data_IF_305255760336
#
_entry.id   IF_305255760336
#
_cell.length_a   1.000
_cell.length_b   1.000
_cell.length_c   1.000
_cell.angle_alpha   90.00
_cell.angle_beta   90.00
_cell.angle_gamma   90.00
#
_symmetry.space_group_name_H-M   'P 1'
#
loop_
_entity.id
_entity.type
_entity.pdbx_description
1 polymer ?
#
# COMPACT_ATOMS: atom_id res chain seq x y z
N UNK A 1 34.90 13.61 -3.49
CA UNK A 1 33.22 14.62 -3.83
C UNK A 1 32.59 13.92 -2.12
N UNK A 2 32.37 14.87 -1.30
CA UNK A 2 31.33 14.44 -0.28
C UNK A 2 29.81 14.12 -0.89
N UNK A 3 29.36 13.25 -0.75
CA UNK A 3 28.29 12.80 -0.89
C UNK A 3 27.15 13.39 0.48
N UNK A 4 26.28 13.93 0.43
CA UNK A 4 25.29 14.36 0.80
C UNK A 4 24.55 13.49 0.63
N UNK A 5 23.70 13.29 1.92
CA UNK A 5 22.23 12.36 1.82
C UNK A 5 21.49 12.89 2.50
N UNK A 6 20.03 13.44 2.02
CA UNK A 6 18.96 14.42 2.28
C UNK A 6 18.04 13.02 2.68
N UNK A 7 17.80 13.46 4.26
CA UNK A 7 16.85 12.50 5.13
C UNK A 7 15.79 13.58 5.20
N UNK A 8 14.78 13.18 4.64
CA UNK A 8 13.19 13.19 5.28
C UNK A 8 12.39 12.84 6.36
N UNK A 9 12.30 13.87 7.33
CA UNK A 9 11.58 12.98 8.59
C UNK A 9 9.83 13.70 8.13
N UNK A 10 8.90 13.13 8.20
CA UNK A 10 7.31 13.24 8.46
C UNK A 10 6.93 12.54 9.46
N UNK A 11 6.12 13.23 10.43
CA UNK A 11 5.36 13.42 11.50
C UNK A 11 4.12 13.49 11.03
N UNK A 12 3.05 12.01 11.17
CA UNK A 12 1.79 12.76 11.39
C UNK A 12 1.31 12.75 12.76
N UNK A 13 0.31 13.59 13.32
CA UNK A 13 0.36 14.08 14.66
C UNK A 13 -1.85 13.43 14.80
N UNK A 14 -1.81 13.24 13.78
CA UNK A 14 -3.31 12.86 13.85
C UNK A 14 -3.86 11.52 13.44
N UNK A 15 -2.65 10.15 13.68
CA UNK A 15 -3.29 8.92 12.86
C UNK A 15 -4.63 8.72 12.86
N UNK A 16 -4.99 7.78 11.71
CA UNK A 16 -5.83 7.02 12.11
C UNK A 16 -5.86 5.96 13.08
N UNK A 17 -6.94 5.78 13.83
CA UNK A 17 -7.20 5.12 14.84
C UNK A 17 -6.80 2.85 14.46
N UNK A 18 -7.04 2.30 15.30
CA UNK A 18 -6.92 0.66 15.12
C UNK A 18 -5.81 0.14 14.85
N UNK A 19 -4.80 0.75 14.89
CA UNK A 19 -3.56 -0.31 14.40
C UNK A 19 -2.80 -0.78 15.60
N UNK A 20 -2.10 -1.86 14.84
CA UNK A 20 -1.22 -2.52 15.78
C UNK A 20 0.21 -2.27 15.87
N UNK A 21 0.91 -2.17 17.02
CA UNK A 21 2.28 -2.05 16.63
C UNK A 21 3.04 -3.33 17.43
N UNK A 22 4.22 -3.27 17.21
CA UNK A 22 4.88 -3.92 17.78
C UNK A 22 6.30 -3.29 18.71
N UNK A 23 6.81 -3.74 19.78
CA UNK A 23 8.10 -3.80 20.10
C UNK A 23 9.76 -4.30 19.67
N UNK A 24 10.45 -3.68 18.89
CA UNK A 24 11.55 -3.94 17.92
C UNK A 24 12.45 -3.39 18.62
N UNK A 25 13.79 -4.49 19.18
CA UNK A 25 14.49 -4.50 19.52
C UNK A 25 16.04 -4.63 18.87
N UNK A 26 16.69 -3.75 18.38
CA UNK A 26 17.70 -3.65 17.29
C UNK A 26 19.37 -3.63 18.37
N UNK A 27 20.39 -4.14 17.82
CA UNK A 27 21.60 -4.08 18.62
C UNK A 27 22.10 -3.54 18.28
N UNK A 28 22.50 -3.02 16.78
CA UNK A 28 23.29 -1.71 15.85
C UNK A 28 22.76 -0.80 15.90
N UNK A 29 23.44 0.80 15.80
CA UNK A 29 25.11 0.53 15.77
C UNK A 29 25.37 0.42 17.50
N UNK A 30 24.22 0.39 18.56
CA UNK A 30 23.89 -0.17 19.97
C UNK A 30 22.36 -0.23 20.80
N UNK A 31 22.42 -0.79 21.47
CA UNK A 31 21.00 -1.40 21.72
C UNK A 31 19.87 -0.36 21.75
N UNK A 32 18.88 -0.47 21.22
CA UNK A 32 17.50 0.38 21.26
C UNK A 32 16.84 0.06 21.09
N UNK A 33 14.92 0.59 21.55
CA UNK A 33 14.01 -0.31 21.28
C UNK A 33 12.75 0.60 20.49
N UNK A 34 12.59 0.26 19.91
CA UNK A 34 11.58 0.67 18.74
C UNK A 34 10.10 0.28 18.50
N UNK A 35 8.38 1.14 18.68
CA UNK A 35 8.06 0.37 18.83
C UNK A 35 7.21 1.54 17.24
N UNK A 36 6.73 0.11 16.55
CA UNK A 36 6.98 -0.37 15.42
C UNK A 36 5.27 -0.68 14.75
N UNK A 37 4.76 -0.38 13.73
CA UNK A 37 3.19 -1.04 13.02
C UNK A 37 3.79 -2.18 12.65
N UNK A 38 2.85 -3.45 12.71
CA UNK A 38 2.94 -4.38 12.46
C UNK A 38 2.39 -4.17 10.88
N UNK A 39 3.25 -6.13 10.40
CA UNK A 39 2.84 -5.62 8.92
C UNK A 39 1.50 -5.31 8.03
N UNK A 40 0.49 -6.30 9.27
CA UNK A 40 -1.00 -6.03 8.76
C UNK A 40 -1.24 -4.81 8.88
N UNK A 41 -1.40 -3.74 9.49
CA UNK A 41 -1.56 -2.40 10.27
C UNK A 41 -0.61 -1.29 8.56
N UNK A 42 0.51 -1.78 8.52
CA UNK A 42 1.16 -0.99 7.29
C UNK A 42 0.51 -1.16 6.18
N UNK A 43 0.28 -3.00 5.82
CA UNK A 43 -0.41 -3.10 4.87
C UNK A 43 -1.77 -2.09 4.53
N UNK A 44 -2.46 -1.85 5.76
CA UNK A 44 -3.43 -1.40 5.75
C UNK A 44 -3.34 0.26 5.07
N UNK A 45 -2.23 0.65 5.23
CA UNK A 45 -1.74 2.15 4.72
C UNK A 45 -1.71 1.99 3.68
N UNK A 46 -0.60 0.84 2.96
CA UNK A 46 -0.20 0.68 1.02
C UNK A 46 -1.64 0.83 0.58
N UNK A 47 -2.95 -0.24 1.29
CA UNK A 47 -4.30 -0.23 0.53
C UNK A 47 -4.99 1.12 0.16
N UNK A 48 -5.05 1.49 1.13
CA UNK A 48 -5.10 2.77 1.26
C UNK A 48 -4.47 3.87 0.47
N UNK A 49 -3.05 3.52 0.25
CA UNK A 49 -2.76 4.97 -0.84
C UNK A 49 -2.91 4.36 -2.44
N UNK A 50 -3.21 3.44 -2.16
CA UNK A 50 -3.66 2.26 -3.74
C UNK A 50 -5.24 3.18 -3.75
N UNK A 51 -5.72 2.44 -3.15
CA UNK A 51 -7.50 3.04 -3.20
C UNK A 51 -7.92 4.79 -3.40
N UNK A 52 -7.11 5.53 -2.44
CA UNK A 52 -7.15 7.12 -2.21
C UNK A 52 -6.32 7.74 -2.99
N UNK A 53 -5.00 7.67 -3.14
CA UNK A 53 -4.49 8.70 -4.00
C UNK A 53 -5.15 9.05 -5.20
N UNK A 54 -5.27 10.36 -5.77
CA UNK A 54 -5.58 10.65 -7.36
C UNK A 54 -4.41 10.60 -8.20
N UNK A 55 -4.94 10.04 -9.16
CA UNK A 55 -3.44 9.35 -9.85
C UNK A 55 -3.00 10.43 -11.59
N UNK A 56 -3.60 11.38 -11.44
CA UNK A 56 -4.37 12.65 -12.42
C UNK A 56 -2.97 12.95 -13.06
N UNK A 57 -1.65 12.73 -13.32
CA UNK A 57 -0.70 13.05 -13.29
C UNK A 57 0.86 11.81 -13.57
N UNK A 58 0.53 11.04 -12.45
CA UNK A 58 1.83 10.33 -12.37
C UNK A 58 1.21 8.54 -11.49
N UNK A 59 0.73 7.63 -11.72
CA UNK A 59 0.73 6.83 -11.50
C UNK A 59 1.53 6.18 -10.15
N UNK A 60 1.96 5.11 -9.02
CA UNK A 60 2.44 5.72 -8.14
C UNK A 60 2.97 4.22 -7.83
N UNK A 61 3.58 3.49 -9.23
CA UNK A 61 3.58 2.36 -9.35
C UNK A 61 4.26 1.27 -7.88
N UNK A 62 5.15 2.42 -7.61
CA UNK A 62 5.55 1.65 -5.93
C UNK A 62 4.41 0.89 -5.31
N UNK A 63 3.51 1.85 -4.95
CA UNK A 63 2.10 1.20 -4.07
C UNK A 63 1.76 -0.35 -4.57
N UNK A 64 1.72 -0.48 -5.79
CA UNK A 64 1.17 -1.77 -6.96
C UNK A 64 2.49 -2.91 -6.25
N UNK A 65 3.29 -2.30 -6.33
CA UNK A 65 4.80 -3.41 -6.06
C UNK A 65 4.64 -3.79 -4.61
N UNK A 66 4.42 -2.88 -3.69
CA UNK A 66 4.22 -3.04 -2.56
C UNK A 66 3.50 -4.23 -2.12
N UNK A 67 2.07 -3.73 -2.89
CA UNK A 67 0.73 -4.24 -2.75
C UNK A 67 1.31 -6.71 -3.36
N UNK A 68 2.28 -6.41 -4.56
CA UNK A 68 2.39 -8.05 -5.25
C UNK A 68 2.95 -8.52 -3.63
N UNK A 69 4.21 -7.68 -3.11
CA UNK A 69 4.60 -8.08 -1.95
C UNK A 69 4.11 -8.59 -0.88
N UNK A 70 2.99 -7.93 -0.42
CA UNK A 70 2.37 -8.17 0.84
C UNK A 70 1.53 -9.46 0.49
N UNK A 71 1.41 -9.57 -1.18
CA UNK A 71 0.33 -10.51 -1.06
C UNK A 71 0.97 -12.00 -1.47
N UNK A 72 2.75 -12.21 -1.91
CA UNK A 72 3.80 -12.82 -2.17
C UNK A 72 3.98 -13.53 -0.73
N UNK A 73 4.08 -12.31 0.20
CA UNK A 73 5.04 -12.75 1.31
C UNK A 73 3.60 -13.31 2.58
N UNK A 74 2.17 -13.41 2.08
CA UNK A 74 1.28 -13.87 2.67
C UNK A 74 0.71 -13.25 3.88
N UNK A 75 0.94 -11.58 3.95
CA UNK A 75 0.57 -10.85 5.00
C UNK A 75 -1.16 -10.66 4.67
N UNK A 76 -1.92 -10.48 6.18
CA UNK A 76 -3.37 -10.91 6.32
C UNK A 76 -3.03 -9.04 6.20
N UNK A 77 -4.36 -8.72 5.35
CA UNK A 77 -4.46 -7.25 5.61
C UNK A 77 -5.49 -6.62 6.81
N UNK A 78 -5.31 -5.98 7.66
CA UNK A 78 -5.85 -5.50 8.59
C UNK A 78 -7.25 -4.59 8.23
N UNK A 79 -7.92 -5.43 8.24
CA UNK A 79 -9.34 -4.15 7.62
C UNK A 79 -9.94 -3.72 8.57
N UNK A 80 -9.75 -3.60 9.57
CA UNK A 80 -10.46 -3.19 10.77
C UNK A 80 -9.52 -0.93 10.57
N UNK A 81 -8.05 -1.19 10.20
CA UNK A 81 -7.23 -0.31 10.31
C UNK A 81 -7.61 0.51 8.61
N UNK A 82 -7.69 -0.53 7.58
CA UNK A 82 -8.25 -0.13 6.50
C UNK A 82 -9.36 0.51 6.35
N UNK A 83 -10.02 0.49 7.00
CA UNK A 83 -11.55 1.30 7.64
C UNK A 83 -11.22 2.59 7.68
N UNK A 84 -10.69 2.35 8.67
CA UNK A 84 -10.54 3.90 9.63
C UNK A 84 -10.27 4.49 8.85
N UNK A 85 -9.17 4.13 8.18
CA UNK A 85 -7.95 5.04 7.27
C UNK A 85 -9.09 5.77 5.80
N UNK A 86 -10.13 4.84 5.42
CA UNK A 86 -10.81 4.94 4.24
C UNK A 86 -11.96 6.11 4.84
N UNK A 87 -12.42 6.25 6.13
CA UNK A 87 -13.27 6.85 6.76
C UNK A 87 -12.96 8.02 7.33
N UNK A 88 -11.56 8.08 7.34
CA UNK A 88 -10.76 9.46 7.84
C UNK A 88 -10.40 10.72 6.42
N UNK A 89 -10.28 9.93 5.41
CA UNK A 89 -9.94 10.65 4.32
C UNK A 89 -9.39 9.96 2.35
N UNK A 90 -10.56 9.33 1.91
CA UNK A 90 -10.34 9.14 0.37
C UNK A 90 -10.91 9.59 -0.31
N UNK A 91 -10.42 11.10 -0.95
CA UNK A 91 -10.71 11.97 -2.65
C UNK A 91 -10.87 11.06 -3.26
N UNK A 92 -10.71 9.92 -3.70
CA UNK A 92 -11.40 9.09 -5.14
C UNK A 92 -12.72 8.57 -4.70
N UNK A 93 -12.89 8.16 -3.44
CA UNK A 93 -13.80 7.64 -3.51
C UNK A 93 -14.98 8.31 -3.39
N UNK A 94 -14.93 9.28 -2.44
CA UNK A 94 -15.74 10.53 -2.23
C UNK A 94 -16.04 11.36 -3.77
N UNK A 95 -15.17 11.49 -4.61
CA UNK A 95 -15.14 11.98 -5.86
C UNK A 95 -15.90 11.24 -6.77
N UNK A 96 -16.13 9.86 -6.90
CA UNK A 96 -16.54 8.57 -7.44
C UNK A 96 -17.85 8.51 -6.79
N UNK A 97 -18.52 9.14 -6.11
CA UNK A 97 -19.56 8.50 -4.83
C UNK A 97 -19.56 7.00 -4.58
N UNK A 98 -18.52 6.61 -4.72
CA UNK A 98 -18.15 5.17 -3.99
C UNK A 98 -18.32 4.85 -2.37
N UNK A 99 -19.13 4.51 -2.02
CA UNK A 99 -19.52 3.65 -0.26
C UNK A 99 -18.79 3.06 -0.03
N UNK A 100 -17.87 3.73 1.30
CA UNK A 100 -16.88 2.38 1.60
C UNK A 100 -18.13 1.75 2.73
N UNK A 101 -18.02 -0.05 2.54
CA UNK A 101 -18.81 -0.79 3.07
C UNK A 101 -18.99 -0.50 4.49
N UNK A 102 -19.66 -0.93 5.16
CA UNK A 102 -20.12 -1.49 6.68
C UNK A 102 -18.76 -2.14 7.20
N UNK A 103 -18.77 -3.05 6.36
CA UNK A 103 -17.85 -4.63 6.74
C UNK A 103 -16.66 -4.34 5.49
N UNK A 104 -15.73 -3.96 5.74
CA UNK A 104 -14.91 -4.50 4.44
C UNK A 104 -14.34 -6.28 4.64
N UNK A 105 -14.74 -6.60 3.59
CA UNK A 105 -14.75 -8.45 3.58
C UNK A 105 -13.83 -8.62 2.45
N UNK A 106 -13.33 -9.39 2.25
CA UNK A 106 -12.26 -9.71 1.21
C UNK A 106 -12.57 -9.72 0.02
N UNK A 107 -14.27 -9.51 -0.48
CA UNK A 107 -15.20 -9.77 -1.74
C UNK A 107 -14.94 -7.92 -2.14
N UNK A 108 -15.67 -7.35 -1.35
CA UNK A 108 -15.21 -5.98 -1.27
C UNK A 108 -13.70 -4.95 -1.56
N UNK A 109 -12.47 -5.66 -1.13
CA UNK A 109 -11.99 -4.99 -0.95
C UNK A 109 -11.28 -5.13 -2.45
N UNK A 110 -11.52 -6.66 -2.70
CA UNK A 110 -11.21 -7.03 -4.42
C UNK A 110 -11.97 -6.30 -5.58
N UNK A 111 -12.82 -5.95 -5.20
CA UNK A 111 -14.33 -5.21 -5.90
C UNK A 111 -13.50 -3.27 -6.04
N UNK A 112 -12.63 -2.77 -4.94
CA UNK A 112 -12.21 -1.62 -5.09
C UNK A 112 -10.63 -1.74 -5.72
N UNK A 113 -10.19 -2.55 -5.75
CA UNK A 113 -8.99 -2.83 -6.24
C UNK A 113 -9.14 -3.11 -7.77
N UNK A 114 -9.80 -3.89 -7.81
CA UNK A 114 -10.61 -4.17 -9.40
C UNK A 114 -10.53 -3.03 -10.46
N UNK A 115 -11.76 -1.89 -9.54
CA UNK A 115 -11.87 -0.84 -10.12
C UNK A 115 -10.48 0.14 -10.26
N UNK A 116 -10.00 0.32 -9.32
CA UNK A 116 -8.93 1.37 -9.36
C UNK A 116 -7.93 0.50 -10.30
N UNK A 117 -8.00 -0.53 -10.97
CA UNK A 117 -7.08 -1.96 -11.74
C UNK A 117 -7.38 -0.91 -13.22
N UNK A 118 -8.55 -0.83 -13.46
CA UNK A 118 -8.65 0.14 -14.32
C UNK A 118 -8.36 1.17 -14.80
N UNK A 119 -8.51 2.15 -14.14
CA UNK A 119 -7.31 2.97 -14.16
C UNK A 119 -6.01 3.51 -14.00
N UNK A 120 -5.47 2.36 -14.10
CA UNK A 120 -4.10 2.42 -13.84
C UNK A 120 -3.09 1.92 -15.26
N UNK A 121 -2.49 3.19 -15.52
CA UNK A 121 -1.54 2.86 -17.01
C UNK A 121 -0.53 1.98 -16.04
N UNK A 122 -0.66 0.76 -16.63
CA UNK A 122 0.25 -0.06 -16.21
C UNK A 122 1.64 0.01 -16.48
N UNK A 123 1.98 0.76 -18.16
CA UNK A 123 3.28 1.42 -18.47
C UNK A 123 4.09 2.10 -17.63
N UNK A 124 3.27 3.40 -17.47
CA UNK A 124 3.76 4.49 -16.53
C UNK A 124 4.32 3.82 -14.62
N UNK A 125 3.28 2.80 -14.29
CA UNK A 125 3.71 2.03 -13.55
C UNK A 125 4.83 1.53 -13.01
N UNK A 126 5.20 0.90 -14.40
CA UNK A 126 6.66 0.28 -14.74
C UNK A 126 7.64 1.17 -14.62
N UNK A 127 7.45 2.05 -15.34
CA UNK A 127 8.03 3.31 -15.43
C UNK A 127 8.40 4.10 -13.90
N UNK A 128 7.91 3.81 -12.97
CA UNK A 128 7.55 4.68 -11.57
C UNK A 128 8.39 3.69 -10.94
N UNK A 129 8.47 2.54 -11.21
CA UNK A 129 9.14 1.95 -10.33
C UNK A 129 10.69 1.34 -10.38
N UNK A 130 10.69 1.53 -11.67
CA UNK A 130 11.96 0.94 -12.50
C UNK A 130 13.62 1.81 -12.14
N UNK A 131 13.86 2.99 -11.37
CA UNK A 131 14.72 3.20 -10.47
C UNK A 131 15.09 2.88 -9.42
N UNK A 132 13.99 2.07 -8.68
CA UNK A 132 14.31 1.43 -7.15
C UNK A 132 14.17 -0.22 -7.43
N UNK A 133 13.82 -0.49 -8.12
CA UNK A 133 14.38 -2.47 -8.59
C UNK A 133 15.75 -2.19 -8.89
N UNK A 134 16.31 -3.75 -8.80
CA UNK A 134 17.75 -4.21 -9.67
C UNK A 134 16.94 -5.32 -10.74
N UNK A 135 16.08 -5.84 -10.34
CA UNK A 135 15.62 -6.82 -11.50
C UNK A 135 14.72 -6.93 -12.20
N UNK A 136 14.80 -6.12 -13.55
CA UNK A 136 14.01 -6.01 -14.65
C UNK A 136 12.51 -6.99 -14.57
N UNK A 137 12.84 -8.22 -14.26
CA UNK A 137 12.44 -9.75 -14.66
C UNK A 137 11.03 -9.59 -13.56
N UNK A 138 11.21 -8.81 -12.22
CA UNK A 138 10.15 -8.13 -11.29
C UNK A 138 9.05 -7.80 -11.92
N UNK A 139 9.07 -6.91 -12.93
CA UNK A 139 7.95 -5.89 -13.38
C UNK A 139 7.45 -6.46 -14.55
N UNK A 140 8.02 -6.93 -15.15
CA UNK A 140 8.23 -7.86 -16.76
C UNK A 140 6.98 -8.58 -16.99
N UNK A 141 6.53 -9.45 -15.90
CA UNK A 141 4.99 -9.78 -16.15
C UNK A 141 3.63 -8.79 -15.40
N UNK A 142 3.93 -7.53 -15.48
CA UNK A 142 2.94 -6.60 -14.82
C UNK A 142 2.41 -6.58 -16.61
N UNK A 143 0.70 -6.84 -16.31
CA UNK A 143 0.09 -6.40 -17.12
C UNK A 143 -1.44 -6.28 -15.54
N UNK A 144 -2.72 -5.93 -16.45
CA UNK A 144 -3.73 -6.17 -16.00
C UNK A 144 -4.27 -7.53 -15.56
N UNK A 145 -4.61 -8.35 -16.24
CA UNK A 145 -4.45 -9.90 -15.60
C UNK A 145 -3.96 -10.20 -15.14
N UNK A 146 -2.37 -9.87 -14.95
CA UNK A 146 -1.65 -10.33 -13.64
C UNK A 146 -2.12 -9.71 -12.25
N UNK A 147 -2.06 -8.29 -12.57
CA UNK A 147 -2.70 -7.88 -11.30
C UNK A 147 -4.19 -8.48 -11.05
N UNK A 148 -5.22 -8.84 -11.83
CA UNK A 148 -6.39 -9.43 -11.57
C UNK A 148 -5.54 -10.80 -10.79
N UNK A 149 -5.27 -11.26 -11.05
CA UNK A 149 -4.41 -12.49 -10.80
C UNK A 149 -3.65 -12.46 -8.75
N UNK A 150 -2.94 -11.78 -9.24
CA UNK A 150 -2.65 -10.96 -7.74
C UNK A 150 -3.48 -10.73 -6.96
N UNK A 151 -4.71 -9.73 -6.83
CA UNK A 151 -5.45 -9.46 -6.56
C UNK A 151 -6.32 -11.04 -5.74
N UNK A 152 -6.68 -12.06 -6.50
CA UNK A 152 -6.96 -12.96 -6.27
C UNK A 152 -6.56 -13.47 -4.49
N UNK A 153 -5.53 -13.61 -4.45
CA UNK A 153 -4.84 -14.09 -3.62
C UNK A 153 -4.71 -13.12 -2.34
N UNK A 154 -5.01 -11.92 -2.02
CA UNK A 154 -5.21 -11.00 -1.16
C UNK A 154 -6.00 -11.82 -0.03
N UNK A 155 -5.28 -12.13 1.20
CA UNK A 155 -5.79 -12.28 2.78
C UNK A 155 -6.13 -11.22 3.45
N UNK A 156 -7.35 -11.60 3.98
CA UNK A 156 -7.51 -10.48 4.78
C UNK A 156 -8.04 -10.59 6.45
N UNK A 157 -7.83 -10.27 7.27
CA UNK A 157 -8.20 -10.83 8.62
C UNK A 157 -9.30 -9.44 9.45
#
# INVERSE_FOLDING_TARGET
>A
KDQTVKIKLEVDTNPPLDFQTQNIIRLTPRPFSINAFMLPSLYAGKMHAILCRSWSTRPKGRDWYDLIWYIANSVELDSIHLKARLSQSCKYLESHEIKIPENLTKENIKELLLERLETLDVEKAKNDVQPFIKDMREIELWSKEFFVAVIENIKVK
#
